data_IF_111818882446
#
_entry.id   IF_111818882446
#
_cell.length_a   1.000
_cell.length_b   1.000
_cell.length_c   1.000
_cell.angle_alpha   90.00
_cell.angle_beta   90.00
_cell.angle_gamma   90.00
#
_symmetry.space_group_name_H-M   'P 1'
#
loop_
_entity.id
_entity.type
_entity.pdbx_description
1 polymer ?
#
# COMPACT_ATOMS: atom_id res chain seq x y z
N UNK A 1 -11.18 14.73 6.25
CA UNK A 1 -12.53 14.74 6.85
C UNK A 1 -11.82 13.55 8.00
N UNK A 2 -13.18 13.56 9.13
CA UNK A 2 -12.72 12.56 10.37
C UNK A 2 -14.18 12.12 10.60
N UNK A 3 -13.63 10.44 10.56
CA UNK A 3 -14.74 9.65 10.60
C UNK A 3 -14.42 8.97 12.48
N UNK A 4 -15.72 8.75 13.10
CA UNK A 4 -15.88 7.83 14.27
C UNK A 4 -15.80 6.64 13.58
N UNK A 5 -14.67 5.62 14.50
CA UNK A 5 -14.39 4.31 14.45
C UNK A 5 -15.86 3.41 14.79
N UNK A 6 -16.56 4.14 15.82
CA UNK A 6 -17.70 2.99 16.40
C UNK A 6 -18.95 3.78 15.03
N UNK A 7 -18.87 4.23 14.28
CA UNK A 7 -19.69 4.94 12.63
C UNK A 7 -19.10 3.86 11.67
N UNK A 8 -17.98 2.94 11.73
CA UNK A 8 -17.76 2.68 10.61
C UNK A 8 -18.27 1.01 11.02
N UNK A 9 -19.34 0.08 9.90
CA UNK A 9 -19.11 -0.80 9.65
C UNK A 9 -18.25 -2.07 8.79
N UNK A 10 -18.23 -2.43 9.92
CA UNK A 10 -17.27 -3.91 9.16
C UNK A 10 -17.55 -4.16 8.18
N UNK A 11 -17.11 -4.46 7.01
CA UNK A 11 -17.99 -5.89 5.82
C UNK A 11 -17.12 -6.86 6.05
N UNK A 12 -15.73 -6.75 6.10
CA UNK A 12 -14.82 -7.93 6.36
C UNK A 12 -13.30 -7.75 6.53
N UNK A 13 -12.50 -8.44 7.22
CA UNK A 13 -11.25 -8.08 7.87
C UNK A 13 -9.64 -8.79 6.28
N UNK A 14 -8.91 -7.89 5.72
CA UNK A 14 -8.27 -8.02 5.22
C UNK A 14 -6.91 -9.19 6.40
N UNK A 15 -6.40 -7.83 7.38
CA UNK A 15 -5.29 -7.96 8.16
C UNK A 15 -5.51 -7.87 9.47
N UNK A 16 -5.03 -8.19 10.31
CA UNK A 16 -4.82 -7.24 11.94
C UNK A 16 -4.98 -5.99 12.05
N UNK A 17 -4.83 -4.97 10.90
CA UNK A 17 -4.56 -3.75 10.92
C UNK A 17 -5.42 -3.02 9.80
N UNK A 18 -6.02 -4.07 8.69
CA UNK A 18 -6.53 -3.71 7.62
C UNK A 18 -8.05 -4.02 7.27
N UNK A 19 -9.04 -3.43 7.24
CA UNK A 19 -10.40 -3.64 7.16
C UNK A 19 -11.21 -3.23 6.08
N UNK A 20 -12.03 -3.96 5.70
CA UNK A 20 -13.33 -3.95 4.40
C UNK A 20 -14.27 -2.69 5.45
N UNK A 21 -14.55 -1.65 5.43
CA UNK A 21 -15.60 -1.17 6.29
C UNK A 21 -16.93 -0.34 5.02
N UNK A 22 -17.92 -0.26 5.75
CA UNK A 22 -18.96 0.20 5.05
C UNK A 22 -18.98 2.03 5.62
N UNK A 23 -18.88 3.41 4.80
CA UNK A 23 -19.15 4.65 5.50
C UNK A 23 -19.21 5.47 4.23
N UNK A 24 -20.70 6.23 4.64
CA UNK A 24 -21.73 7.30 4.16
C UNK A 24 -22.66 6.34 2.60
N UNK A 25 -22.50 4.73 2.85
CA UNK A 25 -22.92 3.97 1.61
C UNK A 25 -21.91 3.20 1.49
N UNK A 26 -20.22 3.63 0.82
CA UNK A 26 -19.25 3.34 -0.08
C UNK A 26 -18.40 2.46 0.96
N UNK A 27 -18.12 1.22 0.20
CA UNK A 27 -16.93 -0.02 0.78
C UNK A 27 -15.81 1.38 0.89
N UNK A 28 -15.03 1.01 1.69
CA UNK A 28 -14.12 1.98 2.08
C UNK A 28 -12.72 0.76 2.80
N UNK A 29 -11.35 1.06 2.20
CA UNK A 29 -10.28 0.04 3.45
C UNK A 29 -10.03 1.39 4.57
N UNK A 30 -10.11 0.40 5.68
CA UNK A 30 -9.73 1.26 6.96
C UNK A 30 -8.20 0.31 7.33
N UNK A 31 -7.54 1.58 7.15
CA UNK A 31 -6.10 0.87 8.30
C UNK A 31 -6.03 1.76 9.93
N UNK A 32 -5.84 1.07 10.94
CA UNK A 32 -5.57 1.15 12.32
C UNK A 32 -4.15 0.72 12.94
N UNK A 33 -3.79 1.89 13.68
CA UNK A 33 -2.31 1.39 14.76
C UNK A 33 -3.46 0.43 15.69
N UNK A 34 -3.17 -0.60 16.32
CA UNK A 34 -3.40 -0.84 17.29
C UNK A 34 -2.53 -0.86 18.56
N UNK A 35 -1.51 -0.34 18.42
CA UNK A 35 -0.73 -0.05 19.20
C UNK A 35 -0.23 1.17 19.26
N UNK A 36 0.33 1.65 19.95
CA UNK A 36 0.91 3.49 20.62
C UNK A 36 2.09 3.60 19.46
N UNK A 37 3.18 2.65 19.14
CA UNK A 37 3.93 2.29 18.46
C UNK A 37 3.92 2.37 16.78
N UNK A 38 2.51 1.71 16.65
CA UNK A 38 2.42 2.02 14.94
C UNK A 38 1.81 3.42 14.62
N UNK A 39 1.38 4.22 15.37
CA UNK A 39 0.90 5.51 15.28
C UNK A 39 1.99 6.28 14.34
N UNK A 40 2.90 6.14 14.83
CA UNK A 40 4.15 7.47 13.28
C UNK A 40 4.23 6.89 12.22
N UNK A 41 4.20 5.40 11.83
CA UNK A 41 4.16 4.77 10.63
C UNK A 41 3.03 5.16 9.61
N UNK A 42 1.83 5.09 10.66
CA UNK A 42 0.47 5.71 10.30
C UNK A 42 0.63 6.75 10.04
N UNK A 43 0.88 7.55 10.48
CA UNK A 43 1.25 9.19 10.26
C UNK A 43 1.96 9.23 9.12
N UNK A 44 3.32 9.04 8.84
CA UNK A 44 4.39 8.65 7.95
C UNK A 44 3.20 8.32 6.87
N UNK A 45 2.67 7.22 6.46
CA UNK A 45 1.73 7.01 5.93
C UNK A 45 0.60 7.67 4.90
N UNK A 46 0.14 8.62 6.28
CA UNK A 46 -0.68 10.01 5.52
C UNK A 46 0.15 10.55 5.18
N UNK A 47 1.13 11.40 5.66
CA UNK A 47 1.29 12.21 5.19
C UNK A 47 2.15 12.64 3.73
N UNK A 48 2.37 10.97 3.33
CA UNK A 48 2.84 10.66 1.66
C UNK A 48 1.38 10.70 0.96
N UNK A 49 0.36 9.63 1.42
CA UNK A 49 -0.65 10.17 0.52
C UNK A 49 -1.34 11.78 0.39
N UNK A 50 -1.08 12.77 1.56
CA UNK A 50 -1.22 13.80 1.39
C UNK A 50 -0.63 14.32 0.31
N UNK A 51 0.63 14.60 0.14
CA UNK A 51 1.55 14.92 -0.64
C UNK A 51 1.46 14.66 -1.79
N UNK A 52 1.33 13.41 -2.15
CA UNK A 52 0.67 12.32 -3.41
C UNK A 52 -0.76 12.81 -4.19
N UNK A 53 -1.64 13.38 -3.12
CA UNK A 53 -3.00 13.90 -3.60
C UNK A 53 -2.85 15.19 -4.04
N UNK A 54 -1.86 15.92 -3.44
CA UNK A 54 -1.86 17.29 -3.85
C UNK A 54 -0.85 17.60 -4.72
N UNK A 55 0.25 16.85 -5.07
CA UNK A 55 0.91 16.83 -6.64
C UNK A 55 0.31 16.10 -7.64
N UNK A 56 -1.03 15.39 -7.73
CA UNK A 56 -1.94 14.93 -8.18
C UNK A 56 -1.27 13.34 -8.56
N UNK A 57 -0.58 12.57 -8.40
CA UNK A 57 -0.49 11.42 -8.46
C UNK A 57 -1.32 10.50 -8.56
N UNK A 58 -1.49 9.76 -9.75
CA UNK A 58 -3.10 9.30 -10.10
C UNK A 58 -2.66 7.78 -9.46
N UNK A 59 -1.67 7.22 -9.33
CA UNK A 59 -1.62 5.15 -9.10
C UNK A 59 -1.60 5.20 -7.47
N UNK A 60 -1.46 5.93 -6.57
CA UNK A 60 -2.11 5.77 -5.11
C UNK A 60 -3.79 5.96 -4.79
N UNK A 61 -3.82 4.96 -3.92
CA UNK A 61 -5.35 5.38 -3.58
C UNK A 61 -5.66 6.72 -3.00
N UNK A 62 -6.94 7.11 -3.12
CA UNK A 62 -7.24 8.43 -2.99
C UNK A 62 -7.15 7.93 -1.07
N UNK A 63 -7.25 9.70 -0.49
CA UNK A 63 -7.38 9.07 0.61
C UNK A 63 -8.50 9.64 1.16
N UNK A 64 -9.40 8.68 2.11
CA UNK A 64 -10.94 9.66 2.55
C UNK A 64 -10.71 10.37 3.52
N UNK A 65 -9.96 10.14 4.68
CA UNK A 65 -9.91 10.88 5.86
C UNK A 65 -9.42 10.19 7.10
N UNK A 66 -9.37 10.71 8.30
CA UNK A 66 -9.14 10.03 9.32
C UNK A 66 -9.97 9.58 10.38
N UNK A 67 -9.39 8.49 10.87
CA UNK A 67 -10.74 7.91 12.23
C UNK A 67 -10.04 7.75 13.10
N UNK A 68 -10.86 8.23 14.13
CA UNK A 68 -10.76 8.67 15.39
C UNK A 68 -11.50 7.66 16.48
N UNK A 69 -11.22 7.39 17.91
CA UNK A 69 -11.77 7.01 18.80
C UNK A 69 -12.50 7.49 19.57
N UNK A 70 -13.85 7.76 20.11
CA UNK A 70 -14.28 9.07 21.22
C UNK A 70 -14.06 10.52 20.72
N UNK A 71 -12.86 10.60 20.28
CA UNK A 71 -12.79 12.27 20.32
C UNK A 71 -11.71 12.44 19.47
N UNK A 72 -11.54 13.40 18.47
CA UNK A 72 -11.20 13.84 17.52
C UNK A 72 -9.29 13.89 17.63
N UNK A 73 -8.81 14.01 19.12
CA UNK A 73 -7.73 14.22 19.32
C UNK A 73 -6.94 12.88 19.48
N UNK A 74 -8.09 11.33 19.60
CA UNK A 74 -7.09 10.24 19.40
C UNK A 74 -7.90 9.57 18.38
N UNK A 75 -6.64 10.07 17.37
CA UNK A 75 -6.65 9.29 15.90
C UNK A 75 -6.13 8.04 15.81
N UNK A 76 -7.04 7.37 15.66
CA UNK A 76 -6.54 5.51 15.60
C UNK A 76 -6.53 4.83 14.22
N UNK A 77 -6.27 5.63 13.38
CA UNK A 77 -6.71 5.29 11.90
C UNK A 77 -7.13 6.25 10.83
N UNK A 78 -6.95 5.79 9.36
CA UNK A 78 -7.27 6.43 8.46
C UNK A 78 -8.43 5.73 7.41
N UNK A 79 -8.91 6.15 6.21
CA UNK A 79 -9.56 6.07 5.26
C UNK A 79 -8.89 6.05 4.05
N UNK A 80 -8.88 4.71 3.13
CA UNK A 80 -8.71 5.17 1.68
C UNK A 80 -9.78 4.48 0.63
N UNK A 81 -9.42 4.60 -0.54
CA UNK A 81 -10.59 4.28 -1.11
C UNK A 81 -10.17 2.97 -1.46
N UNK A 82 -11.20 2.11 -1.62
CA UNK A 82 -11.38 0.74 -2.34
C UNK A 82 -10.52 0.41 -3.64
N UNK A 83 -9.79 -0.29 -4.04
CA UNK A 83 -8.82 -0.69 -5.02
C UNK A 83 -9.34 -1.81 -5.37
N UNK A 84 -9.93 -1.72 -6.30
CA UNK A 84 -10.07 -3.16 -7.70
C UNK A 84 -9.34 -3.41 -8.41
N UNK A 85 -8.54 -4.86 -8.02
CA UNK A 85 -7.73 -5.09 -8.78
C UNK A 85 -6.98 -6.70 -8.37
N UNK A 86 -6.15 -7.10 -9.22
CA UNK A 86 -5.43 -8.32 -9.06
C UNK A 86 -3.59 -8.36 -8.37
N UNK A 87 -3.44 -9.03 -7.45
CA UNK A 87 -2.03 -8.67 -7.23
C UNK A 87 -0.91 -8.81 -8.80
N UNK A 88 0.19 -8.26 -8.64
CA UNK A 88 1.24 -8.30 -9.80
C UNK A 88 1.62 -9.92 -9.89
N UNK A 89 1.84 -10.41 -11.14
CA UNK A 89 2.35 -10.90 -11.63
C UNK A 89 3.53 -10.68 -12.16
N UNK A 90 4.91 -11.52 -12.87
CA UNK A 90 5.99 -11.48 -13.45
C UNK A 90 5.65 -10.76 -14.75
N UNK A 91 4.43 -10.95 -15.75
CA UNK A 91 4.14 -10.14 -16.75
C UNK A 91 3.76 -8.80 -16.54
N UNK A 92 3.44 -8.30 -15.13
CA UNK A 92 3.40 -7.16 -14.83
C UNK A 92 4.17 -6.14 -14.23
N UNK A 93 5.55 -6.90 -14.31
CA UNK A 93 6.62 -6.41 -13.52
C UNK A 93 7.06 -4.66 -14.52
N UNK A 94 6.56 -4.90 -15.48
CA UNK A 94 7.11 -3.50 -15.96
C UNK A 94 6.16 -2.20 -16.06
N UNK A 95 5.10 -2.76 -15.44
CA UNK A 95 4.21 -1.84 -14.90
C UNK A 95 4.25 -1.48 -13.62
N UNK A 96 4.70 -2.54 -12.88
CA UNK A 96 5.15 -1.64 -11.67
C UNK A 96 6.21 -1.12 -11.56
N UNK A 97 7.11 -1.47 -12.07
CA UNK A 97 8.77 -0.99 -11.86
C UNK A 97 8.24 0.94 -13.40
N UNK A 98 7.26 1.23 -13.75
CA UNK A 98 7.19 2.15 -14.22
C UNK A 98 6.34 3.45 -12.87
N UNK A 99 5.19 2.56 -12.14
CA UNK A 99 5.05 3.04 -11.21
C UNK A 99 5.90 4.13 -10.12
N UNK A 100 6.72 2.94 -9.71
CA UNK A 100 8.34 2.92 -8.90
C UNK A 100 8.46 3.96 -9.51
N UNK A 101 9.09 4.47 -10.79
CA UNK A 101 9.75 5.45 -11.24
C UNK A 101 8.86 6.49 -11.68
N UNK A 102 7.23 6.60 -11.71
CA UNK A 102 6.77 7.58 -11.41
C UNK A 102 6.33 8.37 -10.00
N UNK A 103 6.81 7.39 -8.97
CA UNK A 103 6.52 7.74 -7.89
C UNK A 103 7.74 8.84 -7.31
N UNK A 104 8.74 7.90 -8.02
CA UNK A 104 10.07 9.27 -7.75
C UNK A 104 10.49 10.55 -8.21
N UNK A 105 9.45 10.31 -9.62
CA UNK A 105 9.14 11.45 -10.12
C UNK A 105 8.54 12.99 -9.26
N UNK A 106 7.73 12.36 -8.24
CA UNK A 106 6.98 12.98 -7.04
C UNK A 106 7.66 13.65 -6.41
N UNK A 107 8.99 12.87 -5.96
CA UNK A 107 10.40 12.98 -4.89
C UNK A 107 9.59 11.88 -3.83
N UNK A 108 8.84 10.93 -4.07
CA UNK A 108 8.74 9.59 -2.64
C UNK A 108 9.28 8.61 -2.79
N UNK A 109 10.33 8.14 -1.83
CA UNK A 109 10.70 6.82 -2.19
C UNK A 109 9.75 6.01 -1.78
N UNK A 110 9.37 4.80 -2.02
CA UNK A 110 7.98 4.00 -1.66
C UNK A 110 8.92 3.19 -0.24
N UNK A 111 10.47 2.53 0.08
CA UNK A 111 11.02 1.88 0.65
C UNK A 111 10.94 0.45 0.57
N UNK A 112 10.12 0.35 0.64
CA UNK A 112 9.54 -1.50 0.66
C UNK A 112 8.46 -1.52 -0.46
N UNK A 113 9.18 -1.69 -1.80
CA UNK A 113 8.30 -1.80 -3.17
C UNK A 113 8.46 -3.65 -3.48
N UNK A 114 7.40 -4.09 -2.72
CA UNK A 114 7.05 -5.85 -2.54
C UNK A 114 5.66 -5.67 -3.51
N UNK A 115 5.61 -7.15 -4.43
CA UNK A 115 4.26 -7.24 -4.66
C UNK A 115 3.06 -6.99 -4.17
N UNK A 116 3.07 -7.55 -3.09
CA UNK A 116 1.87 -7.54 -1.81
C UNK A 116 1.45 -6.31 -1.89
N UNK A 117 2.71 -4.75 -2.28
CA UNK A 117 2.10 -2.98 -1.78
C UNK A 117 1.46 -2.89 -2.97
N UNK A 118 1.44 -3.93 -4.29
CA UNK A 118 0.60 -2.87 -5.61
C UNK A 118 -0.65 -4.31 -5.99
N UNK A 119 -1.26 -3.33 -6.88
CA UNK A 119 -2.86 -4.34 -7.07
C UNK A 119 -2.99 -3.26 -8.48
N UNK A 120 -3.11 -4.24 -9.41
CA UNK A 120 -3.18 -4.34 -11.04
C UNK A 120 -4.12 -3.78 -11.37
N UNK A 121 -4.59 -2.56 -11.88
CA UNK A 121 -6.12 -1.99 -11.90
C UNK A 121 -6.23 -1.45 -13.71
N UNK A 122 -7.08 -1.32 -13.91
CA UNK A 122 -7.32 -0.95 -15.75
C UNK A 122 -6.58 -0.07 -15.80
N UNK A 123 -6.13 1.12 -15.03
CA UNK A 123 -5.90 2.45 -14.82
C UNK A 123 -3.95 1.95 -14.35
N UNK A 124 -3.45 0.90 -14.68
CA UNK A 124 -2.09 0.19 -14.12
C UNK A 124 -2.40 0.00 -13.10
N UNK A 125 -0.91 -0.10 -12.62
CA UNK A 125 -0.27 -1.23 -11.39
C UNK A 125 -0.48 0.43 -10.57
N UNK A 126 -1.74 -0.02 -9.38
CA UNK A 126 -1.65 1.08 -7.99
C UNK A 126 -0.56 1.09 -6.87
N UNK A 127 -0.04 1.73 -6.60
CA UNK A 127 0.65 1.54 -5.25
C UNK A 127 0.78 2.02 -4.40
N UNK A 128 0.51 1.46 -2.90
CA UNK A 128 0.25 1.74 -2.01
C UNK A 128 0.49 0.95 -0.09
N UNK A 129 0.89 1.68 0.78
CA UNK A 129 1.30 0.92 2.09
C UNK A 129 2.88 1.79 2.15
N UNK A 130 2.39 3.12 2.66
CA UNK A 130 3.52 3.96 2.27
C UNK A 130 4.54 4.41 3.55
N UNK A 131 4.22 3.57 4.98
CA UNK A 131 4.62 3.43 6.42
C UNK A 131 5.88 3.76 6.35
N UNK A 132 6.94 3.22 5.71
CA UNK A 132 8.17 3.36 5.40
C UNK A 132 8.87 4.07 4.14
N UNK A 133 8.35 4.89 3.60
CA UNK A 133 8.08 6.05 2.57
C UNK A 133 8.85 7.31 2.53
N UNK A 134 9.75 7.84 2.38
CA UNK A 134 10.29 9.24 2.76
C UNK A 134 10.48 9.68 1.27
N UNK A 135 10.90 10.93 1.39
CA UNK A 135 10.87 12.41 0.58
C UNK A 135 12.25 12.39 -0.01
N UNK A 136 12.40 12.47 -1.34
CA UNK A 136 13.48 12.59 -2.05
C UNK A 136 14.31 13.22 -1.83
N UNK A 137 14.57 14.32 -1.29
CA UNK A 137 15.38 15.09 -0.96
C UNK A 137 16.15 15.03 0.34
N UNK A 138 15.77 14.15 1.33
CA UNK A 138 16.06 13.31 2.55
C UNK A 138 16.90 12.27 2.25
N UNK A 139 17.32 12.32 1.15
CA UNK A 139 17.95 11.04 0.84
C UNK A 139 19.73 11.26 0.29
N UNK A 140 20.58 11.18 1.53
CA UNK A 140 21.49 11.26 1.68
C UNK A 140 22.13 10.08 1.31
N UNK A 141 21.48 8.92 1.37
CA UNK A 141 21.78 7.40 1.69
C UNK A 141 20.72 6.54 1.36
N UNK A 142 20.17 6.95 0.76
CA UNK A 142 18.92 5.95 0.05
C UNK A 142 18.81 5.62 -1.50
N UNK A 143 19.87 6.76 -2.59
CA UNK A 143 20.75 6.94 -3.73
C UNK A 143 21.20 5.37 -4.18
N UNK A 144 21.77 4.75 -3.19
CA UNK A 144 22.19 3.17 -3.23
C UNK A 144 20.94 2.42 -3.75
N UNK A 145 20.13 2.62 -2.61
CA UNK A 145 18.50 1.68 -2.72
C UNK A 145 17.48 1.83 -4.12
N UNK A 146 17.75 3.12 -4.89
CA UNK A 146 16.87 3.45 -5.61
C UNK A 146 16.88 2.66 -6.40
N UNK A 147 18.56 2.39 -6.97
CA UNK A 147 18.70 1.65 -7.99
C UNK A 147 18.43 -0.09 -7.61
N UNK A 148 18.61 -0.52 -6.55
CA UNK A 148 18.08 -2.16 -5.83
C UNK A 148 16.52 -1.88 -5.48
N UNK A 149 15.68 -0.75 -5.30
CA UNK A 149 14.19 -1.07 -5.43
C UNK A 149 13.78 -1.55 -6.91
N UNK A 150 14.04 -1.09 -7.74
CA UNK A 150 13.64 -2.60 -9.09
C UNK A 150 14.21 -4.03 -9.09
N UNK A 151 15.30 -3.87 -8.51
CA UNK A 151 15.79 -5.29 -8.33
C UNK A 151 15.40 -5.58 -6.94
N UNK A 152 14.60 -5.26 -6.24
CA UNK A 152 13.99 -5.98 -5.10
C UNK A 152 12.75 -6.14 -5.31
N UNK A 153 12.28 -5.27 -6.33
CA UNK A 153 10.93 -5.57 -6.74
C UNK A 153 10.73 -6.63 -7.47
N UNK A 154 11.84 -6.80 -8.38
CA UNK A 154 11.64 -8.10 -9.38
C UNK A 154 11.79 -9.10 -8.38
N UNK A 155 12.97 -9.20 -7.44
CA UNK A 155 12.89 -10.37 -6.35
C UNK A 155 11.70 -10.93 -5.64
N UNK A 156 10.70 -9.95 -5.12
CA UNK A 156 9.67 -10.14 -5.08
C UNK A 156 8.12 -10.37 -5.65
N UNK A 157 8.97 -10.07 -6.69
CA UNK A 157 7.52 -10.31 -7.65
C UNK A 157 8.14 -11.54 -8.76
N UNK A 158 8.87 -12.35 -8.54
CA UNK A 158 10.17 -13.44 -9.03
C UNK A 158 10.23 -14.58 -8.36
N UNK A 159 10.00 -14.30 -7.45
CA UNK A 159 10.69 -15.37 -6.25
C UNK A 159 9.23 -15.10 -4.95
N UNK A 160 8.28 -15.22 -5.17
CA UNK A 160 7.00 -15.35 -4.12
C UNK A 160 7.40 -16.75 -3.58
N UNK A 161 7.61 -17.02 -2.27
CA UNK A 161 7.31 -18.42 -1.86
C UNK A 161 6.45 -19.44 -1.92
N UNK A 162 5.30 -18.48 -2.59
CA UNK A 162 4.02 -19.39 -2.58
C UNK A 162 4.22 -20.56 -4.12
N UNK A 163 4.79 -19.16 -4.96
CA UNK A 163 5.17 -20.45 -6.11
C UNK A 163 6.09 -21.55 -6.29
N UNK A 164 6.68 -21.52 -5.05
CA UNK A 164 7.90 -22.71 -4.84
C UNK A 164 7.00 -23.98 -4.49
N UNK A 165 6.13 -23.42 -4.05
CA UNK A 165 4.63 -24.73 -3.29
C UNK A 165 4.04 -25.33 -4.48
N UNK A 166 3.93 -24.27 -5.55
CA UNK A 166 2.78 -24.82 -6.42
C UNK A 166 3.25 -25.79 -7.67
N UNK A 167 4.72 -25.07 -8.50
CA UNK A 167 5.29 -26.11 -8.87
C UNK A 167 5.43 -27.34 -8.34
N UNK A 168 5.97 -27.83 -6.98
CA UNK A 168 6.21 -28.66 -6.32
C UNK A 168 5.40 -29.60 -6.29
N UNK A 169 3.37 -29.48 -7.17
CA UNK A 169 2.56 -30.21 -6.48
C UNK A 169 2.58 -31.26 -8.21
N UNK A 170 2.87 -29.98 -9.01
CA UNK A 170 2.90 -31.00 -10.52
C UNK A 170 3.76 -31.85 -11.45
N UNK A 171 4.66 -32.14 -10.22
CA UNK A 171 5.66 -33.43 -11.04
C UNK A 171 5.57 -34.35 -9.99
N UNK A 172 4.42 -34.35 -9.54
CA UNK A 172 4.36 -36.09 -8.19
C UNK A 172 3.10 -36.24 -8.75
N UNK A 173 2.98 -36.80 -9.97
CA UNK A 173 2.00 -37.90 -10.53
C UNK A 173 2.53 -38.28 -11.33
N UNK A 174 3.37 -39.17 -11.92
CA UNK A 174 3.71 -40.43 -12.64
C UNK A 174 4.78 -41.93 -12.17
N UNK A 175 3.81 -42.63 -11.68
CA UNK A 175 3.30 -43.90 -11.49
C UNK A 175 2.96 -45.38 -11.10
#
# INVERSE_FOLDING_TARGET
MFYNLSDLRTVSRISDRIYWVSCDGETRILKVAQFKYEIPYLQQEVSVYSTLTSAGFPLAPRFIGYVYEETKDRTVGFLVEEIFGNPPDIQNLSECVKTVRLLHTFGIVHGDPNRYNFLMTENGAKVFDFEVSVAKEDVGHYLCRSRDSETYLLLTIRYSPLDIYSESKQTSISY
#
